data_IF_660852984837
#
_entry.id   IF_660852984837
#
_cell.length_a   1.000
_cell.length_b   1.000
_cell.length_c   1.000
_cell.angle_alpha   90.00
_cell.angle_beta   90.00
_cell.angle_gamma   90.00
#
_symmetry.space_group_name_H-M   'P 1'
#
loop_
_entity.id
_entity.type
_entity.pdbx_description
1 polymer ?
#
# COMPACT_ATOMS: atom_id res chain seq x y z
N UNK A 1 -7.09 -3.83 7.57
CA UNK A 1 -5.46 -3.98 7.66
C UNK A 1 -4.80 -2.33 6.92
N UNK A 2 -4.03 -1.84 7.33
CA UNK A 2 -4.42 -0.61 6.40
C UNK A 2 -2.62 0.15 6.81
N UNK A 3 -1.68 -0.24 7.10
CA UNK A 3 -0.36 0.15 7.38
C UNK A 3 0.62 -0.45 6.71
N UNK A 4 1.83 0.24 6.61
CA UNK A 4 2.74 0.01 6.04
C UNK A 4 3.23 -1.48 6.48
N UNK A 5 3.73 -1.66 7.48
CA UNK A 5 4.15 -2.85 8.50
C UNK A 5 2.86 -3.96 8.15
N UNK A 6 1.89 -3.96 8.22
CA UNK A 6 0.84 -5.24 7.84
C UNK A 6 1.11 -5.39 5.98
N UNK A 7 0.87 -4.52 5.64
CA UNK A 7 1.96 -4.78 4.02
C UNK A 7 3.12 -5.56 3.96
N UNK A 8 4.06 -5.22 4.34
CA UNK A 8 5.19 -6.10 4.46
C UNK A 8 5.21 -7.89 5.01
N UNK A 9 3.96 -7.82 6.06
CA UNK A 9 3.74 -8.99 6.99
C UNK A 9 3.12 -9.80 5.65
N UNK A 10 1.99 -9.03 4.80
CA UNK A 10 0.83 -9.81 4.16
C UNK A 10 1.19 -10.36 2.63
N UNK A 11 2.42 -9.21 1.85
CA UNK A 11 3.11 -9.63 0.52
C UNK A 11 4.67 -11.18 0.55
N UNK A 12 4.64 -11.16 2.56
CA UNK A 12 5.33 -12.36 2.26
C UNK A 12 4.40 -13.54 2.71
N UNK A 13 3.87 -13.78 3.20
CA UNK A 13 2.35 -14.75 3.53
C UNK A 13 1.78 -14.90 1.93
N UNK A 14 1.18 -13.83 1.73
CA UNK A 14 0.01 -13.90 0.59
C UNK A 14 0.31 -13.41 -0.28
N UNK A 15 -0.15 -13.40 -1.78
CA UNK A 15 0.02 -13.31 -3.12
C UNK A 15 -1.78 -12.87 -3.59
N UNK A 16 -1.09 -12.34 -4.74
CA UNK A 16 -2.32 -11.58 -5.51
C UNK A 16 -2.28 -12.09 -7.39
N UNK A 17 -3.35 -11.74 -8.12
CA UNK A 17 -3.23 -12.55 -9.05
C UNK A 17 -1.68 -11.89 -9.62
N UNK A 18 -1.17 -10.59 -9.52
CA UNK A 18 -0.03 -10.42 -10.11
C UNK A 18 0.82 -9.57 -8.86
N UNK A 19 2.35 -9.90 -8.93
CA UNK A 19 3.06 -9.19 -7.56
C UNK A 19 3.90 -8.09 -8.47
N UNK A 20 4.05 -7.47 -7.88
CA UNK A 20 5.05 -6.01 -7.68
C UNK A 20 6.30 -6.23 -8.42
N UNK A 21 7.12 -5.69 -8.95
CA UNK A 21 8.16 -5.95 -9.92
C UNK A 21 9.22 -5.24 -8.68
N UNK A 22 10.17 -6.19 -8.27
CA UNK A 22 11.17 -5.50 -7.63
C UNK A 22 11.73 -4.48 -7.66
N UNK A 23 12.42 -4.64 -9.23
CA UNK A 23 13.26 -3.55 -10.01
C UNK A 23 12.68 -2.61 -10.61
N UNK A 24 11.03 -2.26 -10.29
CA UNK A 24 10.41 -1.44 -11.16
C UNK A 24 10.02 -1.68 -12.38
N UNK A 25 8.96 -1.00 -12.97
CA UNK A 25 7.87 -1.56 -14.63
C UNK A 25 7.27 -2.28 -14.24
N UNK A 26 6.51 -2.90 -14.82
CA UNK A 26 5.04 -3.65 -14.76
C UNK A 26 5.47 -4.89 -14.12
N UNK A 27 4.35 -5.36 -13.95
CA UNK A 27 4.16 -6.45 -12.60
C UNK A 27 4.25 -7.83 -12.93
N UNK A 28 4.68 -8.62 -12.27
CA UNK A 28 5.03 -10.09 -12.79
C UNK A 28 4.05 -10.56 -12.93
N UNK A 29 3.98 -11.71 -13.18
CA UNK A 29 2.82 -13.21 -12.25
C UNK A 29 2.99 -13.55 -11.48
N UNK A 30 1.92 -13.33 -10.62
CA UNK A 30 1.59 -14.26 -9.79
C UNK A 30 0.95 -15.40 -9.51
N UNK A 31 -0.29 -15.28 -9.09
CA UNK A 31 -1.13 -16.71 -9.26
C UNK A 31 -1.37 -16.82 -10.55
N UNK A 32 -1.85 -15.43 -11.31
CA UNK A 32 -2.20 -15.64 -12.52
C UNK A 32 -0.69 -15.84 -12.98
N UNK A 33 -0.62 -16.91 -13.95
CA UNK A 33 0.50 -17.33 -15.07
C UNK A 33 0.67 -16.13 -16.01
N UNK A 34 0.00 -15.95 -16.74
CA UNK A 34 -0.82 -14.96 -17.72
C UNK A 34 -2.26 -14.04 -17.90
N UNK A 35 -2.24 -13.13 -18.49
CA UNK A 35 -4.01 -12.57 -18.81
C UNK A 35 -3.59 -11.94 -20.36
N UNK A 36 -4.89 -12.25 -20.64
CA UNK A 36 -5.26 -11.34 -21.82
C UNK A 36 -6.47 -9.99 -21.65
N UNK A 37 -6.18 -9.01 -22.88
CA UNK A 37 -7.00 -7.55 -21.88
C UNK A 37 -7.59 -7.36 -23.77
N UNK A 38 -8.63 -7.03 -23.62
CA UNK A 38 -9.79 -7.40 -24.86
C UNK A 38 -9.19 -5.30 -25.75
N UNK A 39 -9.53 -5.52 -27.24
CA UNK A 39 -8.94 -4.56 -27.88
C UNK A 39 -9.69 -2.96 -26.91
N UNK A 40 -10.47 -3.00 -26.18
CA UNK A 40 -11.30 -1.69 -25.64
C UNK A 40 -10.80 -1.30 -24.08
N UNK A 41 -10.15 -2.37 -24.00
CA UNK A 41 -8.97 -1.88 -22.45
C UNK A 41 -9.79 -2.07 -21.38
N UNK A 42 -10.94 -3.36 -21.41
CA UNK A 42 -12.40 -3.00 -20.12
C UNK A 42 -12.18 -4.85 -19.58
N UNK A 43 -12.05 -5.46 -20.95
CA UNK A 43 -12.45 -7.01 -19.95
C UNK A 43 -10.99 -7.69 -19.99
N UNK A 44 -10.30 -8.38 -18.73
CA UNK A 44 -9.38 -8.87 -18.22
C UNK A 44 -10.13 -10.68 -18.36
N UNK A 45 -8.93 -11.44 -18.70
CA UNK A 45 -8.94 -12.74 -18.32
C UNK A 45 -7.78 -13.32 -17.95
N UNK A 46 -7.77 -13.60 -16.68
CA UNK A 46 -6.43 -14.06 -15.56
C UNK A 46 -6.79 -15.74 -15.71
N UNK A 47 -5.73 -15.95 -16.41
CA UNK A 47 -5.06 -17.92 -16.52
C UNK A 47 -4.04 -17.85 -15.20
N UNK A 48 -4.83 -18.93 -14.12
CA UNK A 48 -3.82 -19.07 -12.62
C UNK A 48 -3.29 -20.11 -13.03
N UNK A 49 -2.18 -20.18 -12.17
CA UNK A 49 -1.08 -20.89 -11.85
C UNK A 49 -2.14 -22.44 -11.14
N UNK A 50 -2.23 -23.90 -12.03
CA UNK A 50 -2.58 -24.70 -11.94
C UNK A 50 -1.86 -25.77 -10.57
N UNK A 51 -1.05 -25.56 -9.74
CA UNK A 51 0.07 -25.57 -8.98
C UNK A 51 -0.06 -24.56 -8.19
N UNK A 52 -1.00 -23.32 -8.22
CA UNK A 52 -0.68 -22.94 -6.95
C UNK A 52 -1.98 -23.45 -5.95
N UNK A 53 -1.21 -23.72 -4.37
CA UNK A 53 -2.03 -24.22 -3.49
C UNK A 53 -2.05 -22.74 -2.09
N UNK A 54 -3.12 -23.15 -1.51
CA UNK A 54 -3.10 -22.54 -0.26
C UNK A 54 -2.47 -23.29 0.39
N UNK A 55 -2.15 -22.72 1.92
CA UNK A 55 -1.11 -23.59 3.22
C UNK A 55 -1.46 -24.61 3.52
N UNK A 56 -2.93 -24.99 3.51
CA UNK A 56 -3.32 -25.85 3.80
C UNK A 56 -3.39 -27.19 2.96
N UNK A 57 -3.10 -26.90 1.65
CA UNK A 57 -2.91 -27.82 0.56
C UNK A 57 -4.00 -28.08 -0.41
N UNK A 58 -4.99 -27.07 -0.08
CA UNK A 58 -6.30 -26.75 -0.90
C UNK A 58 -5.65 -26.47 -2.23
N UNK A 59 -6.50 -26.45 -3.19
CA UNK A 59 -6.17 -25.42 -4.54
C UNK A 59 -6.72 -24.31 -4.67
N UNK A 60 -5.86 -23.15 -4.66
CA UNK A 60 -6.20 -21.90 -5.13
C UNK A 60 -7.21 -21.27 -6.55
N UNK A 61 -7.99 -20.84 -6.52
CA UNK A 61 -9.31 -20.84 -7.17
C UNK A 61 -9.77 -19.42 -7.88
N UNK A 62 -10.07 -19.30 -9.29
CA UNK A 62 -10.90 -18.06 -9.71
C UNK A 62 -11.89 -17.71 -8.36
N UNK A 63 -12.53 -19.26 -8.10
CA UNK A 63 -13.76 -18.50 -6.91
C UNK A 63 -12.95 -18.13 -5.93
N UNK A 64 -12.14 -18.03 -5.47
CA UNK A 64 -11.31 -17.61 -4.19
C UNK A 64 -11.20 -16.09 -4.69
N UNK A 65 -10.88 -15.68 -5.67
CA UNK A 65 -10.93 -14.38 -5.89
C UNK A 65 -12.22 -13.47 -5.94
N UNK A 66 -13.20 -14.13 -6.63
CA UNK A 66 -14.45 -13.37 -6.57
C UNK A 66 -14.94 -13.30 -5.44
N UNK A 67 -14.91 -14.49 -4.55
CA UNK A 67 -16.05 -14.32 -3.35
C UNK A 67 -14.80 -13.22 -1.92
N UNK A 68 -13.47 -13.01 -2.31
CA UNK A 68 -12.65 -12.28 -1.40
C UNK A 68 -12.88 -10.89 -1.91
N UNK A 69 -13.18 -10.77 -3.34
CA UNK A 69 -13.52 -9.33 -3.70
C UNK A 69 -15.13 -8.55 -3.06
N UNK A 70 -16.14 -9.84 -3.54
CA UNK A 70 -16.99 -9.65 -2.57
C UNK A 70 -16.97 -9.19 -1.50
N UNK A 71 -16.34 -10.30 -0.32
CA UNK A 71 -15.92 -9.38 0.93
C UNK A 71 -15.76 -7.98 1.06
N UNK A 72 -14.39 -7.80 0.41
CA UNK A 72 -13.97 -6.80 0.49
C UNK A 72 -14.73 -5.25 0.49
N UNK A 73 -15.76 -5.77 -0.62
CA UNK A 73 -16.66 -4.64 -1.37
C UNK A 73 -18.19 -5.00 -0.63
N UNK A 74 -18.75 -6.18 0.57
CA UNK A 74 -19.65 -5.95 1.37
C UNK A 74 -19.61 -4.53 2.27
N UNK A 75 -20.97 -4.30 2.58
CA UNK A 75 -20.96 -3.14 2.69
C UNK A 75 -20.73 -2.82 4.52
N UNK A 76 -21.31 -3.81 4.96
CA UNK A 76 -20.94 -4.56 6.62
C UNK A 76 -19.78 -4.34 7.24
N UNK A 77 -18.55 -4.85 6.15
CA UNK A 77 -17.14 -5.11 6.61
C UNK A 77 -16.68 -3.85 6.66
N UNK A 78 -17.31 -3.36 6.42
CA UNK A 78 -16.19 -1.43 6.47
C UNK A 78 -14.92 -1.70 5.96
N UNK A 79 -14.59 -2.38 5.10
CA UNK A 79 -13.31 -2.18 4.67
C UNK A 79 -12.45 -0.68 4.22
N UNK A 80 -11.51 -0.82 4.72
CA UNK A 80 -10.79 0.69 4.24
C UNK A 80 -10.29 0.89 2.95
N UNK A 81 -10.25 -0.15 2.29
CA UNK A 81 -9.76 0.32 0.52
C UNK A 81 -10.36 -0.79 -0.24
N UNK A 82 -11.77 -0.48 -0.46
CA UNK A 82 -12.87 -0.93 -1.54
C UNK A 82 -12.56 -0.22 -2.52
N UNK A 83 -12.23 0.86 -2.56
CA UNK A 83 -11.79 1.85 -3.76
C UNK A 83 -10.97 1.22 -4.89
N UNK A 84 -9.95 0.22 -4.23
CA UNK A 84 -9.37 -0.39 -5.31
C UNK A 84 -9.89 -1.56 -5.98
N UNK A 85 -11.07 -1.40 -5.74
CA UNK A 85 -11.92 -2.27 -6.77
C UNK A 85 -13.09 -1.68 -7.44
N UNK A 86 -13.41 -0.34 -7.04
CA UNK A 86 -14.11 0.65 -7.85
C UNK A 86 -13.97 0.40 -8.79
N UNK A 87 -12.75 0.41 -9.77
CA UNK A 87 -12.77 -0.05 -11.22
C UNK A 87 -13.37 -0.83 -11.86
N UNK A 88 -14.21 -1.50 -11.25
CA UNK A 88 -14.61 -2.83 -11.29
C UNK A 88 -15.90 -2.10 -11.99
N UNK A 89 -16.71 -2.88 -12.74
CA UNK A 89 -18.14 -2.87 -13.51
C UNK A 89 -18.98 -2.95 -12.13
N UNK A 90 -19.94 -2.03 -11.66
CA UNK A 90 -21.50 -2.27 -10.72
C UNK A 90 -20.44 -2.45 -9.07
N UNK A 91 -19.04 -2.71 -9.13
CA UNK A 91 -18.42 -2.98 -7.42
C UNK A 91 -18.80 -1.50 -6.51
N UNK A 92 -18.55 -0.35 -6.89
CA UNK A 92 -18.59 0.64 -6.37
C UNK A 92 -20.46 0.79 -5.75
N UNK A 93 -21.01 0.77 -6.87
CA UNK A 93 -22.45 0.85 -6.51
C UNK A 93 -23.30 -0.42 -5.84
N UNK A 94 -22.23 -2.11 -5.42
CA UNK A 94 -22.55 -2.36 -4.55
C UNK A 94 -21.99 -2.73 -3.38
N UNK A 95 -20.75 -1.68 -2.84
CA UNK A 95 -20.69 -1.12 -1.84
C UNK A 95 -20.90 -0.67 -0.88
N UNK A 96 -21.94 0.62 -2.05
CA UNK A 96 -23.19 1.89 -1.79
C UNK A 96 -24.21 1.26 -1.30
N UNK A 97 -24.50 0.22 -1.55
CA UNK A 97 -26.01 -1.01 -1.55
C UNK A 97 -26.72 -0.06 -2.85
N UNK A 98 -26.27 0.65 -3.41
CA UNK A 98 -27.51 0.70 -4.70
C UNK A 98 -27.66 -0.70 -5.46
N UNK A 99 -27.03 -1.58 -5.82
CA UNK A 99 -26.90 -2.94 -5.78
C UNK A 99 -27.19 -3.72 -4.96
N UNK A 100 -27.58 -4.68 -5.32
CA UNK A 100 -27.66 -5.91 -3.65
C UNK A 100 -26.92 -7.52 -4.51
N UNK A 101 -27.08 -7.59 -5.65
CA UNK A 101 -26.74 -8.82 -6.14
C UNK A 101 -24.96 -8.80 -6.64
N UNK A 102 -23.97 -9.25 -5.91
CA UNK A 102 -22.62 -9.90 -6.13
C UNK A 102 -22.39 -9.83 -8.14
N UNK A 103 -23.42 -10.55 -8.53
CA UNK A 103 -23.39 -10.66 -9.72
C UNK A 103 -22.99 -9.97 -10.83
N UNK A 104 -23.94 -8.97 -10.64
CA UNK A 104 -24.05 -7.85 -11.53
C UNK A 104 -22.40 -6.93 -10.90
N UNK A 105 -21.10 -7.33 -10.84
CA UNK A 105 -20.20 -7.02 -10.29
C UNK A 105 -19.75 -7.67 -11.36
N UNK A 106 -18.46 -6.43 -12.05
CA UNK A 106 -17.93 -7.26 -13.10
C UNK A 106 -16.45 -8.25 -12.91
N UNK A 107 -16.92 -8.96 -12.20
CA UNK A 107 -15.60 -10.16 -11.90
C UNK A 107 -16.49 -11.34 -11.72
N UNK A 108 -16.04 -12.55 -12.52
CA UNK A 108 -16.69 -13.65 -12.51
C UNK A 108 -15.51 -15.05 -12.63
N UNK A 109 -15.62 -16.25 -12.39
CA UNK A 109 -14.82 -17.29 -12.50
C UNK A 109 -15.37 -17.98 -13.83
N UNK A 110 -14.73 -18.74 -14.89
CA UNK A 110 -15.15 -19.26 -16.03
C UNK A 110 -14.81 -20.45 -15.79
N UNK A 111 -14.10 -20.55 -15.04
CA UNK A 111 -14.21 -22.03 -14.47
C UNK A 111 -13.02 -21.60 -13.04
N UNK A 112 -12.47 -23.21 -12.66
CA UNK A 112 -11.08 -22.98 -11.73
C UNK A 112 -10.04 -22.15 -11.36
N UNK A 113 -9.64 -22.17 -13.35
CA UNK A 113 -8.53 -21.59 -13.15
C UNK A 113 -8.32 -20.65 -14.19
N UNK A 114 -9.69 -20.19 -14.49
CA UNK A 114 -10.08 -18.98 -15.45
C UNK A 114 -10.88 -18.19 -14.78
N UNK A 115 -10.44 -16.25 -14.21
CA UNK A 115 -11.02 -15.60 -13.75
C UNK A 115 -11.04 -14.38 -15.06
N UNK A 116 -12.20 -13.75 -15.24
CA UNK A 116 -12.62 -12.78 -16.00
C UNK A 116 -13.31 -11.53 -15.20
N UNK A 117 -12.58 -10.52 -15.88
CA UNK A 117 -12.76 -9.15 -15.13
C UNK A 117 -13.03 -8.09 -16.10
N UNK A 118 -14.30 -7.36 -15.53
CA UNK A 118 -15.05 -6.23 -16.41
C UNK A 118 -14.51 -4.97 -16.15
N UNK A 119 -13.73 -4.19 -16.27
CA UNK A 119 -14.05 -2.76 -15.70
C UNK A 119 -15.13 -1.45 -16.22
N UNK A 120 -15.49 -0.43 -15.66
CA UNK A 120 -16.23 0.72 -16.02
C UNK A 120 -15.30 1.22 -17.37
N UNK A 121 -14.29 1.56 -17.20
CA UNK A 121 -13.58 2.34 -18.50
C UNK A 121 -12.08 1.58 -18.48
N UNK A 122 -11.64 1.72 -19.63
CA UNK A 122 -10.25 1.52 -19.60
C UNK A 122 -9.36 1.75 -18.67
N UNK A 123 -8.85 1.31 -18.31
CA UNK A 123 -7.92 1.56 -16.73
C UNK A 123 -6.07 0.80 -17.16
N UNK A 124 -5.56 1.78 -18.15
CA UNK A 124 -4.30 1.25 -18.00
C UNK A 124 -3.56 0.35 -16.84
N UNK A 125 -3.62 1.26 -16.05
CA UNK A 125 -2.88 1.13 -14.36
C UNK A 125 -3.25 -0.20 -13.69
N UNK A 126 -4.48 -1.06 -13.94
CA UNK A 126 -5.16 -2.12 -13.45
C UNK A 126 -4.43 -3.23 -13.15
N UNK A 127 -3.59 -4.18 -14.10
CA UNK A 127 -2.49 -4.58 -13.55
C UNK A 127 -1.72 -4.51 -12.12
N UNK A 128 -1.14 -3.25 -12.11
CA UNK A 128 -0.58 -2.47 -11.04
C UNK A 128 -1.25 -2.57 -9.99
N UNK A 129 -2.48 -2.10 -10.02
CA UNK A 129 -3.59 -2.23 -8.28
C UNK A 129 -3.30 -3.50 -8.14
N UNK A 130 -3.57 -4.91 -8.60
CA UNK A 130 -3.72 -5.93 -8.69
C UNK A 130 -2.45 -6.88 -7.69
N UNK A 131 -1.33 -6.02 -7.77
CA UNK A 131 -0.04 -6.36 -6.45
C UNK A 131 -0.41 -5.19 -5.09
N UNK A 132 -1.01 -5.02 -4.74
CA UNK A 132 -1.55 -4.44 -3.55
C UNK A 132 -2.53 -5.53 -2.85
N UNK A 133 -2.02 -5.32 -1.74
CA UNK A 133 -2.45 -6.65 -0.46
C UNK A 133 -3.89 -6.74 -0.32
N UNK A 134 -4.81 -5.58 -0.63
CA UNK A 134 -6.09 -5.48 -0.62
C UNK A 134 -7.26 -6.38 -1.84
N UNK A 135 -6.68 -6.67 -2.91
CA UNK A 135 -6.87 -7.14 -3.66
C UNK A 135 -6.71 -8.84 -3.51
N UNK A 136 -5.65 -9.16 -2.57
CA UNK A 136 -5.46 -10.75 -2.70
C UNK A 136 -6.33 -11.57 -2.11
N UNK A 137 -6.11 -12.92 -2.75
CA UNK A 137 -7.82 -13.54 -2.23
C UNK A 137 -7.19 -14.30 -0.56
N UNK A 138 -8.38 -14.65 -0.01
CA UNK A 138 -8.40 -14.95 1.52
C UNK A 138 -9.27 -16.10 1.16
N UNK A 139 -8.73 -17.37 2.50
CA UNK A 139 -9.70 -18.51 1.91
C UNK A 139 -10.80 -18.55 2.40
N UNK A 140 -11.85 -19.03 2.02
CA UNK A 140 -13.00 -18.76 2.50
C UNK A 140 -13.74 -19.60 3.40
N UNK A 141 -13.07 -20.75 3.59
CA UNK A 141 -13.48 -22.11 4.24
C UNK A 141 -12.87 -21.59 5.61
N UNK A 142 -11.76 -21.11 5.95
CA UNK A 142 -10.93 -20.34 6.89
C UNK A 142 -11.93 -19.22 7.41
N UNK A 143 -12.07 -18.89 7.08
CA UNK A 143 -13.13 -17.38 7.57
C UNK A 143 -13.96 -17.66 7.76
N UNK A 144 -14.96 -18.34 7.18
CA UNK A 144 -16.47 -18.44 7.68
C UNK A 144 -16.24 -20.01 9.19
N UNK A 145 -15.50 -20.49 8.87
CA UNK A 145 -15.17 -21.23 9.83
C UNK A 145 -14.64 -20.70 11.69
N UNK A 146 -14.21 -19.06 10.93
CA UNK A 146 -13.75 -18.52 12.23
C UNK A 146 -14.71 -17.34 12.20
N UNK A 147 -15.51 -17.12 11.69
CA UNK A 147 -16.52 -15.82 11.60
C UNK A 147 -17.22 -15.59 10.43
N UNK A 148 -17.82 -14.62 10.29
CA UNK A 148 -18.86 -14.70 8.99
C UNK A 148 -18.20 -14.17 8.09
N UNK A 149 -19.04 -13.47 6.82
CA UNK A 149 -18.03 -12.82 5.89
C UNK A 149 -17.75 -11.07 6.10
N UNK A 150 -18.54 -10.86 7.18
CA UNK A 150 -18.15 -9.08 7.39
C UNK A 150 -17.28 -9.43 8.75
N UNK A 151 -17.19 -10.48 9.73
CA UNK A 151 -16.43 -10.14 10.88
C UNK A 151 -14.70 -10.13 10.73
N UNK A 152 -14.89 -8.84 11.27
CA UNK A 152 -13.34 -8.10 11.37
C UNK A 152 -12.64 -8.65 12.24
N UNK A 153 -13.30 -9.13 13.64
CA UNK A 153 -12.03 -9.86 14.64
C UNK A 153 -12.50 -11.35 14.52
N UNK A 154 -12.66 -11.73 13.66
CA UNK A 154 -12.55 -13.39 13.38
C UNK A 154 -11.31 -13.64 13.52
N UNK A 155 -10.97 -15.24 14.07
CA UNK A 155 -9.67 -15.49 14.71
C UNK A 155 -9.26 -16.04 13.39
N UNK A 156 -9.58 -16.21 12.56
CA UNK A 156 -8.80 -17.02 11.14
C UNK A 156 -7.19 -16.28 11.08
N UNK A 157 -7.27 -14.99 11.69
CA UNK A 157 -5.78 -14.20 11.11
C UNK A 157 -4.74 -14.89 12.14
N UNK A 158 -5.70 -15.79 13.20
CA UNK A 158 -4.38 -16.38 14.76
C UNK A 158 -3.53 -17.63 13.73
N UNK A 159 -2.61 -17.21 14.25
CA UNK A 159 -1.05 -18.66 14.49
C UNK A 159 -2.29 -19.68 14.65
N UNK A 160 -1.90 -21.03 13.79
CA UNK A 160 -2.64 -22.29 13.84
C UNK A 160 -3.99 -22.03 12.81
N UNK A 161 -4.41 -21.04 12.48
CA UNK A 161 -5.59 -20.99 11.71
C UNK A 161 -5.74 -20.00 10.42
N UNK A 162 -4.44 -19.49 10.59
CA UNK A 162 -3.82 -18.41 9.30
C UNK A 162 -3.53 -19.05 8.13
N UNK A 163 -4.55 -19.16 6.72
CA UNK A 163 -4.58 -19.75 5.89
C UNK A 163 -3.89 -18.59 4.54
N UNK A 164 -3.08 -19.27 4.01
CA UNK A 164 -2.68 -17.93 2.97
C UNK A 164 -1.77 -18.64 1.57
N UNK A 165 -1.79 -18.38 0.92
CA UNK A 165 -1.09 -18.75 -0.50
C UNK A 165 0.36 -18.40 -0.90
N UNK A 166 0.74 -17.66 -0.48
CA UNK A 166 2.14 -17.07 -0.50
C UNK A 166 3.20 -17.84 0.00
N UNK A 167 4.66 -17.38 -0.45
CA UNK A 167 5.96 -18.41 0.37
C UNK A 167 6.06 -18.44 1.71
N UNK A 168 5.28 -17.56 2.78
CA UNK A 168 5.43 -18.08 4.28
C UNK A 168 4.13 -18.24 4.72
N UNK A 169 4.65 -19.32 5.62
CA UNK A 169 3.30 -19.09 6.62
C UNK A 169 3.47 -18.48 7.80
N UNK A 170 2.14 -18.37 8.90
CA UNK A 170 2.44 -17.40 9.84
C UNK A 170 2.72 -18.77 10.92
N UNK A 171 3.88 -18.69 11.49
CA UNK A 171 4.40 -19.46 12.55
C UNK A 171 4.14 -19.20 14.23
N UNK A 172 4.10 -17.82 14.43
CA UNK A 172 3.84 -17.23 15.69
C UNK A 172 3.71 -15.48 15.59
N UNK A 173 2.98 -15.64 16.42
CA UNK A 173 2.74 -14.17 16.56
C UNK A 173 2.60 -13.88 18.26
N UNK A 174 3.59 -13.38 18.50
CA UNK A 174 3.58 -12.79 19.97
C UNK A 174 3.50 -10.94 20.05
N UNK A 175 2.40 -11.12 21.06
CA UNK A 175 2.01 -9.65 21.47
C UNK A 175 3.23 -8.27 21.96
N UNK A 176 3.32 -7.64 21.05
CA UNK A 176 4.50 -6.62 21.91
C UNK A 176 6.21 -7.33 21.17
N UNK A 177 6.27 -8.24 21.14
CA UNK A 177 7.64 -9.31 21.07
C UNK A 177 8.44 -9.82 19.52
N UNK A 178 7.21 -10.03 18.85
CA UNK A 178 7.76 -10.94 17.29
C UNK A 178 6.06 -11.31 16.47
N UNK A 179 6.47 -11.53 15.05
CA UNK A 179 5.90 -11.96 14.36
C UNK A 179 6.50 -13.15 13.72
N UNK A 180 7.08 -14.18 13.64
CA UNK A 180 7.51 -15.58 13.11
C UNK A 180 6.44 -15.78 11.96
N UNK A 181 7.05 -15.82 11.07
CA UNK A 181 6.68 -16.97 9.27
C UNK A 181 7.62 -17.83 9.18
N UNK A 182 8.00 -18.46 8.36
CA UNK A 182 8.38 -19.69 8.15
C UNK A 182 8.10 -20.65 6.67
N UNK A 183 8.90 -20.73 5.83
CA UNK A 183 9.14 -21.29 4.67
C UNK A 183 7.70 -21.96 3.94
N UNK A 184 6.77 -21.66 3.27
CA UNK A 184 5.79 -22.15 2.63
C UNK A 184 6.04 -23.52 1.78
N UNK A 185 6.33 -24.58 1.82
CA UNK A 185 6.56 -25.94 1.43
C UNK A 185 5.63 -25.90 0.24
N UNK A 186 4.68 -25.93 0.31
CA UNK A 186 3.73 -26.02 -0.70
C UNK A 186 3.16 -24.77 -1.97
N UNK A 187 3.74 -23.51 -1.28
CA UNK A 187 4.39 -22.52 -2.51
C UNK A 187 4.29 -22.99 -3.61
N UNK A 188 3.77 -22.52 -4.87
CA UNK A 188 4.06 -22.85 -6.20
C UNK A 188 5.47 -22.60 -6.43
N UNK A 189 6.12 -21.79 -6.25
CA UNK A 189 7.37 -21.52 -6.45
C UNK A 189 8.43 -21.34 -5.46
N UNK A 190 8.11 -22.36 -4.27
CA UNK A 190 8.60 -22.09 -3.11
C UNK A 190 10.40 -22.99 -3.38
N UNK A 191 10.36 -23.66 -4.74
CA UNK A 191 12.15 -23.52 -5.16
C UNK A 191 13.30 -22.08 -5.28
N UNK A 192 12.12 -21.12 -5.50
CA UNK A 192 13.09 -19.54 -5.63
C UNK A 192 13.22 -19.18 -4.02
N UNK A 193 12.23 -19.34 -3.45
CA UNK A 193 12.14 -19.06 -1.55
C UNK A 193 13.50 -19.56 -1.09
N UNK A 194 14.23 -18.79 -0.72
CA UNK A 194 15.87 -18.76 -0.06
C UNK A 194 15.73 -18.86 1.62
N UNK A 195 14.97 -17.89 2.13
CA UNK A 195 14.93 -17.89 3.27
C UNK A 195 13.73 -18.93 4.11
N UNK A 196 14.38 -19.63 5.23
CA UNK A 196 13.56 -20.24 6.05
C UNK A 196 12.47 -19.76 6.77
N UNK A 197 12.82 -18.18 7.63
CA UNK A 197 12.30 -17.80 8.43
C UNK A 197 12.63 -16.00 8.46
N UNK A 198 11.67 -15.49 8.63
CA UNK A 198 11.61 -13.76 8.91
C UNK A 198 11.10 -13.77 10.06
N UNK A 199 11.52 -13.08 10.88
CA UNK A 199 11.11 -12.64 12.18
C UNK A 199 10.74 -10.93 12.01
N UNK A 200 9.60 -10.62 12.54
CA UNK A 200 9.62 -9.38 12.37
C UNK A 200 9.29 -8.67 14.11
N UNK A 201 10.07 -7.58 13.74
CA UNK A 201 10.32 -7.07 15.55
C UNK A 201 9.21 -5.74 15.53
N UNK A 202 8.33 -5.41 17.02
CA UNK A 202 7.78 -4.12 16.71
C UNK A 202 8.60 -3.01 17.67
N UNK A 203 9.80 -2.71 17.05
CA UNK A 203 10.22 -1.84 17.27
C UNK A 203 9.63 -0.54 17.14
N UNK A 204 9.17 0.25 18.02
CA UNK A 204 8.74 2.03 17.49
C UNK A 204 9.66 2.89 17.90
N UNK A 205 11.13 2.47 18.32
CA UNK A 205 12.16 3.96 18.77
C UNK A 205 12.91 3.51 17.44
N UNK A 206 13.07 4.42 16.63
CA UNK A 206 14.52 4.38 15.44
C UNK A 206 15.98 4.34 15.81
N UNK A 207 16.36 5.11 17.05
CA UNK A 207 17.58 4.98 17.64
C UNK A 207 17.96 3.58 18.06
N UNK A 208 16.38 2.58 18.87
CA UNK A 208 16.91 1.76 19.18
C UNK A 208 16.73 0.60 18.29
N UNK A 209 16.08 0.37 17.22
CA UNK A 209 16.63 -0.23 16.18
C UNK A 209 17.66 0.04 15.44
N UNK A 210 18.01 1.37 15.27
CA UNK A 210 19.48 1.36 14.54
C UNK A 210 20.50 0.66 15.71
N UNK A 211 20.49 1.23 17.09
CA UNK A 211 21.48 0.26 18.07
C UNK A 211 21.00 -1.66 17.85
N UNK A 212 20.05 -2.15 17.62
CA UNK A 212 19.94 -3.40 17.50
C UNK A 212 20.36 -4.17 16.24
N UNK A 213 19.98 -3.36 15.39
CA UNK A 213 21.08 -3.65 14.07
C UNK A 213 22.74 -3.24 13.85
N UNK A 214 23.23 -2.10 14.41
CA UNK A 214 24.58 -2.41 14.82
C UNK A 214 25.22 -3.53 15.96
N UNK A 215 24.00 -3.98 16.72
CA UNK A 215 24.62 -4.86 17.37
C UNK A 215 24.12 -6.31 16.64
N UNK A 216 24.02 -6.31 15.70
CA UNK A 216 23.33 -7.85 14.96
C UNK A 216 22.02 -8.65 15.45
N UNK A 217 21.45 -7.62 15.93
CA UNK A 217 20.35 -8.44 15.86
C UNK A 217 19.30 -8.53 15.26
N UNK A 218 19.21 -7.68 14.22
CA UNK A 218 18.42 -7.41 13.35
C UNK A 218 19.34 -7.15 11.86
N UNK A 219 18.63 -7.37 10.54
CA UNK A 219 19.29 -8.09 9.51
C UNK A 219 18.80 -6.89 8.47
N UNK A 220 17.63 -6.02 8.55
CA UNK A 220 17.23 -4.85 8.13
C UNK A 220 16.23 -3.74 9.24
N UNK A 221 16.26 -2.37 8.89
CA UNK A 221 15.40 -1.90 9.32
C UNK A 221 14.47 -0.93 8.42
N UNK A 222 13.45 -0.58 9.24
CA UNK A 222 12.67 -0.05 8.45
C UNK A 222 13.31 1.52 8.15
N UNK A 223 13.86 2.26 8.56
CA UNK A 223 14.32 3.24 8.66
C UNK A 223 15.58 3.76 9.15
N UNK A 224 16.79 4.95 8.72
CA UNK A 224 17.01 5.19 9.58
C UNK A 224 17.21 6.29 10.09
N UNK A 225 17.63 6.76 11.58
CA UNK A 225 17.51 7.86 12.94
C UNK A 225 18.01 9.25 11.46
N UNK A 226 17.08 10.27 11.69
CA UNK A 226 17.39 10.86 10.77
C UNK A 226 19.35 12.13 11.28
N UNK A 227 18.98 12.33 12.12
CA UNK A 227 20.17 12.37 13.39
C UNK A 227 21.81 11.71 12.90
N UNK A 228 21.67 10.24 12.19
CA UNK A 228 22.51 9.36 11.94
C UNK A 228 22.52 9.06 10.27
N UNK A 229 22.06 9.30 9.33
CA UNK A 229 21.72 9.19 8.53
C UNK A 229 23.02 9.90 7.75
N UNK A 230 23.28 11.03 7.80
CA UNK A 230 24.23 12.37 7.33
C UNK A 230 25.93 11.71 7.75
N UNK A 231 26.11 10.95 9.04
CA UNK A 231 27.59 10.48 9.47
C UNK A 231 27.33 9.19 8.55
N UNK A 232 26.27 8.14 8.29
CA UNK A 232 26.14 7.14 7.37
C UNK A 232 26.65 7.44 6.45
N UNK A 233 26.05 8.87 5.19
CA UNK A 233 26.13 9.58 3.82
C UNK A 233 27.38 9.42 4.17
N UNK A 234 28.50 9.93 5.14
CA UNK A 234 29.74 10.94 4.97
C UNK A 234 30.45 9.86 5.12
N UNK A 235 30.79 8.37 5.71
CA UNK A 235 31.24 7.02 5.60
C UNK A 235 31.02 6.20 4.94
N UNK A 236 30.26 6.41 3.87
CA UNK A 236 30.33 5.34 2.96
C UNK A 236 29.36 4.36 3.22
N UNK A 237 28.31 4.62 3.74
CA UNK A 237 28.36 3.27 5.20
C UNK A 237 27.85 1.78 3.99
N UNK A 238 28.24 0.35 3.86
CA UNK A 238 27.80 -0.08 2.76
C UNK A 238 26.41 -0.61 3.01
N UNK A 239 26.03 -0.46 4.38
CA UNK A 239 24.62 -0.74 4.85
C UNK A 239 23.33 0.20 4.43
N UNK A 240 23.64 1.34 4.24
CA UNK A 240 23.15 2.17 4.01
C UNK A 240 22.25 1.94 2.05
N UNK A 241 20.77 1.90 2.77
CA UNK A 241 20.28 2.17 1.12
C UNK A 241 19.35 3.23 1.38
N UNK A 242 19.65 4.15 0.27
CA UNK A 242 18.61 5.29 -0.35
C UNK A 242 17.57 5.31 -1.62
N UNK A 243 16.80 4.68 -1.75
CA UNK A 243 16.15 4.61 -3.00
C UNK A 243 14.95 5.73 -3.24
N UNK A 244 14.46 5.50 -4.36
CA UNK A 244 13.71 6.62 -4.66
C UNK A 244 12.29 6.15 -4.09
N UNK A 245 11.34 7.05 -3.43
CA UNK A 245 10.05 6.79 -2.80
C UNK A 245 8.91 7.52 -3.44
N UNK A 246 8.16 6.76 -4.26
CA UNK A 246 6.92 7.71 -4.93
C UNK A 246 6.09 8.09 -3.53
N UNK A 247 6.44 9.28 -2.83
CA UNK A 247 5.46 9.42 -1.74
C UNK A 247 5.97 10.91 -1.19
N UNK A 248 4.94 11.52 -1.08
CA UNK A 248 4.92 13.15 -0.68
C UNK A 248 5.15 13.40 0.86
N UNK A 249 5.13 14.29 1.76
CA UNK A 249 5.42 14.77 2.69
C UNK A 249 4.28 16.16 2.94
N UNK A 250 3.08 15.93 2.92
CA UNK A 250 2.23 17.23 3.27
C UNK A 250 1.75 17.84 4.36
N UNK A 251 1.19 18.66 4.72
CA UNK A 251 0.18 19.63 5.53
C UNK A 251 -0.76 19.25 4.99
N UNK A 252 -2.18 18.22 5.41
CA UNK A 252 -3.48 18.24 5.27
C UNK A 252 -3.98 19.39 5.81
N UNK A 253 -4.46 20.08 5.05
CA UNK A 253 -5.20 22.17 5.52
C UNK A 253 -7.02 21.52 5.71
N UNK A 254 -7.06 21.75 6.95
CA UNK A 254 -8.73 21.73 7.25
C UNK A 254 -9.42 23.03 6.54
N UNK A 255 -10.16 23.21 5.38
CA UNK A 255 -10.46 23.50 4.83
C UNK A 255 -11.74 24.59 5.00
N UNK A 256 -12.56 23.71 6.44
CA UNK A 256 -14.14 24.46 7.01
C UNK A 256 -13.81 25.22 8.18
N UNK A 257 -11.96 25.41 8.14
CA UNK A 257 -11.54 26.48 9.25
C UNK A 257 -11.74 27.86 8.85
N UNK A 258 -12.44 28.56 9.27
CA UNK A 258 -12.86 29.97 9.14
C UNK A 258 -11.76 30.68 7.97
N UNK A 259 -10.33 30.96 8.94
CA UNK A 259 -9.25 31.10 8.28
C UNK A 259 -8.51 30.71 7.05
N UNK A 260 -8.53 29.35 7.48
CA UNK A 260 -8.15 28.24 6.27
C UNK A 260 -9.12 28.41 5.28
N UNK A 261 -10.40 28.30 5.18
CA UNK A 261 -10.84 28.51 3.92
C UNK A 261 -10.39 29.36 3.49
N UNK A 262 -9.85 30.44 3.36
CA UNK A 262 -8.99 31.73 2.28
C UNK A 262 -8.38 30.67 1.89
N UNK A 263 -8.34 31.12 0.47
CA UNK A 263 -7.13 30.13 -0.33
C UNK A 263 -5.72 30.83 -0.60
N UNK A 264 -6.18 32.79 -0.45
CA UNK A 264 -4.97 33.14 0.05
C UNK A 264 -4.28 33.36 1.07
N UNK A 265 -4.81 32.84 2.29
CA UNK A 265 -4.33 32.39 3.67
C UNK A 265 -3.55 30.70 3.06
N UNK A 266 -3.89 30.12 2.61
CA UNK A 266 -3.38 28.93 2.47
C UNK A 266 -2.22 28.67 1.52
N UNK A 267 -1.82 29.80 0.49
CA UNK A 267 -0.90 29.67 -0.38
C UNK A 267 0.29 30.36 0.51
N UNK A 268 -0.33 31.90 0.97
CA UNK A 268 0.62 32.43 2.02
C UNK A 268 1.16 31.17 2.97
N UNK A 269 0.87 30.68 3.78
CA UNK A 269 1.24 29.60 4.14
C UNK A 269 2.60 28.56 3.60
N UNK A 270 1.97 28.28 2.28
CA UNK A 270 2.71 27.17 1.17
C UNK A 270 4.05 28.24 0.77
N UNK A 271 3.73 29.36 0.44
CA UNK A 271 4.83 30.34 -0.10
C UNK A 271 6.18 30.73 1.29
N UNK A 272 5.96 30.71 2.24
CA UNK A 272 6.13 30.81 3.05
C UNK A 272 7.58 29.88 4.03
N UNK A 273 7.34 28.96 3.63
CA UNK A 273 7.75 27.23 3.59
C UNK A 273 9.26 26.72 2.29
N UNK A 274 10.31 26.91 3.33
CA UNK A 274 11.78 26.95 2.44
C UNK A 274 12.29 25.57 2.48
N UNK A 275 11.17 24.98 1.80
CA UNK A 275 11.29 23.11 1.38
C UNK A 275 12.80 23.07 1.38
N UNK A 276 13.36 23.55 0.24
CA UNK A 276 15.23 23.69 0.48
C UNK A 276 15.73 23.31 1.44
N UNK A 277 15.55 24.16 2.13
CA UNK A 277 16.50 24.45 3.63
C UNK A 277 15.86 23.41 4.57
N UNK A 278 14.55 22.90 4.38
CA UNK A 278 14.45 21.49 5.12
C UNK A 278 15.24 20.55 5.08
N UNK A 279 15.01 19.74 3.83
CA UNK A 279 15.82 19.07 3.23
C UNK A 279 17.11 18.86 3.19
N UNK A 280 17.74 20.22 3.32
CA UNK A 280 18.86 20.15 3.03
C UNK A 280 19.68 20.58 4.77
N UNK A 281 19.03 20.93 5.60
CA UNK A 281 19.50 21.48 7.25
C UNK A 281 18.54 20.19 8.11
N UNK A 282 17.68 20.26 7.85
CA UNK A 282 16.60 19.47 8.75
C UNK A 282 16.66 17.88 8.55
N UNK A 283 16.10 17.36 7.04
CA UNK A 283 16.07 16.25 6.88
C UNK A 283 17.79 15.15 6.84
N UNK A 284 18.57 15.82 5.66
CA UNK A 284 19.66 15.70 5.25
C UNK A 284 19.63 14.20 5.15
N UNK A 285 18.61 13.14 4.43
CA UNK A 285 19.26 12.20 4.28
C UNK A 285 18.30 11.15 2.92
N UNK A 286 18.62 12.76 1.90
CA UNK A 286 18.34 12.01 0.94
C UNK A 286 17.16 12.83 0.12
N UNK A 287 16.35 13.15 1.28
CA UNK A 287 14.68 13.58 0.35
C UNK A 287 14.87 14.72 -0.63
N UNK A 288 14.13 15.00 -1.52
CA UNK A 288 13.83 16.21 -2.35
C UNK A 288 12.80 17.25 -1.80
N UNK A 289 13.00 18.25 -2.22
CA UNK A 289 12.01 19.15 -2.32
C UNK A 289 10.97 19.32 -2.69
N UNK A 290 10.13 18.95 -2.31
CA UNK A 290 8.53 18.90 -2.84
C UNK A 290 7.85 19.81 -3.46
N UNK A 291 7.76 20.28 -4.93
CA UNK A 291 6.54 21.34 -5.18
C UNK A 291 5.35 21.52 -5.70
N UNK A 292 5.38 19.75 -5.89
CA UNK A 292 3.62 19.22 -6.09
C UNK A 292 3.38 18.38 -5.14
N UNK A 293 1.99 18.00 -5.14
CA UNK A 293 1.52 16.48 -4.55
C UNK A 293 1.56 15.58 -5.40
N UNK A 294 2.09 15.65 -6.50
CA UNK A 294 2.53 13.95 -6.82
C UNK A 294 3.87 14.03 -7.35
N UNK A 295 5.05 13.41 -7.02
CA UNK A 295 6.40 13.73 -7.29
C UNK A 295 6.24 13.62 -8.60
N UNK A 296 7.63 13.88 -9.50
CA UNK A 296 7.63 14.20 -10.15
C UNK A 296 8.33 12.74 -10.83
N UNK A 297 8.36 12.68 -12.19
CA UNK A 297 8.71 10.70 -13.12
C UNK A 297 7.56 9.67 -12.78
N UNK A 298 6.50 10.20 -12.11
CA UNK A 298 5.25 9.06 -11.80
C UNK A 298 4.71 9.00 -12.97
N UNK A 299 4.81 8.00 -13.69
CA UNK A 299 4.11 7.29 -14.94
C UNK A 299 4.22 8.32 -15.99
N UNK A 300 5.49 9.06 -16.42
CA UNK A 300 5.28 10.53 -17.22
C UNK A 300 4.78 11.47 -16.95
N UNK A 301 4.40 11.86 -15.37
CA UNK A 301 3.63 13.17 -14.74
C UNK A 301 4.58 14.07 -14.68
N UNK A 302 4.76 14.90 -15.09
CA UNK A 302 5.43 16.46 -15.25
C UNK A 302 4.49 17.49 -14.52
N UNK A 303 4.71 17.98 -12.95
CA UNK A 303 3.55 19.06 -12.39
C UNK A 303 3.47 20.24 -13.31
N UNK A 304 2.67 20.86 -13.29
CA UNK A 304 2.74 22.19 -13.91
C UNK A 304 2.76 23.35 -13.23
N UNK A 305 2.48 22.98 -11.91
CA UNK A 305 2.20 23.65 -10.65
C UNK A 305 3.68 24.00 -10.09
N UNK A 306 3.95 24.75 -9.39
CA UNK A 306 4.97 25.40 -8.79
C UNK A 306 4.87 26.30 -7.69
N UNK A 307 4.98 26.03 -6.32
CA UNK A 307 4.74 26.82 -5.18
C UNK A 307 6.55 26.75 -4.74
N UNK A 308 7.41 27.64 -4.72
CA UNK A 308 8.49 28.09 -4.68
C UNK A 308 8.54 28.75 -3.31
N UNK A 309 9.35 28.93 -2.49
CA UNK A 309 9.80 29.92 -1.68
C UNK A 309 9.45 31.45 -1.69
N UNK A 310 8.74 32.01 -1.67
CA UNK A 310 8.67 33.18 -1.49
C UNK A 310 8.05 34.61 -0.97
N UNK A 311 8.81 34.34 0.75
CA UNK A 311 8.38 35.33 1.81
C UNK A 311 7.52 36.69 1.89
N UNK A 312 7.98 37.12 0.61
CA UNK A 312 7.35 38.73 0.38
C UNK A 312 5.86 38.38 -0.15
N UNK A 313 5.71 37.45 -0.93
CA UNK A 313 4.65 37.40 -1.86
C UNK A 313 3.50 37.04 -0.65
N UNK A 314 4.26 35.72 -0.09
CA UNK A 314 3.52 35.31 1.49
C UNK A 314 2.96 36.26 2.67
N UNK A 315 3.80 36.99 2.87
CA UNK A 315 3.54 38.59 3.73
C UNK A 315 2.02 39.23 2.77
N UNK A 316 2.34 40.03 1.61
CA UNK A 316 1.61 40.83 0.63
C UNK A 316 0.22 39.60 0.76
N UNK A 317 -0.19 38.36 0.52
CA UNK A 317 -1.41 37.27 0.53
C UNK A 317 -2.19 37.57 2.03
N UNK A 318 -1.41 37.06 3.19
CA UNK A 318 -1.71 37.43 4.47
C UNK A 318 -2.03 38.78 4.77
N UNK A 319 -1.32 39.85 4.21
CA UNK A 319 -2.37 41.27 4.87
C UNK A 319 -3.32 41.49 3.12
N UNK A 320 -3.45 41.00 2.31
CA UNK A 320 -4.64 41.30 1.64
C UNK A 320 -5.52 40.42 2.37
N UNK A 321 -5.43 39.56 3.02
CA UNK A 321 -6.62 38.77 3.95
C UNK A 321 -6.63 39.26 5.40
N UNK A 322 -6.20 40.15 5.68
CA UNK A 322 -6.85 41.06 6.82
C UNK A 322 -5.53 40.43 7.71
N UNK A 323 -4.65 40.08 7.55
CA UNK A 323 -3.56 39.91 8.46
C UNK A 323 -1.99 40.11 8.57
N UNK A 324 -2.07 41.46 8.16
CA UNK A 324 -1.18 42.19 8.00
C UNK A 324 0.27 42.04 9.42
N UNK A 325 1.02 41.56 9.08
CA UNK A 325 2.26 41.09 10.02
C UNK A 325 1.65 40.40 11.09
N UNK A 326 0.79 39.53 10.96
CA UNK A 326 0.41 38.51 11.37
C UNK A 326 -0.82 38.77 12.48
N UNK A 327 -1.03 39.91 12.56
CA UNK A 327 -2.06 40.42 14.00
C UNK A 327 -3.60 39.89 13.89
N UNK A 328 -3.82 39.29 14.42
CA UNK A 328 -4.96 38.86 14.92
C UNK A 328 -5.11 37.25 13.75
N UNK A 329 -3.95 36.78 13.43
CA UNK A 329 -3.80 35.27 12.61
C UNK A 329 -4.18 34.31 14.00
N UNK A 330 -4.80 33.28 13.85
CA UNK A 330 -5.05 32.48 15.04
C UNK A 330 -3.52 31.64 15.14
N UNK A 331 -3.39 31.65 16.46
CA UNK A 331 -2.25 30.83 16.95
C UNK A 331 -2.73 29.24 17.25
#
# INVERSE_FOLDING_TARGET
VTGVPEHHLLISMCEGLTIANPRGGDNLPGVAESWEISEDGRTYTFYLNKNALWSNGDQVTAQDFVWSWMRILTPSLGSQYPDMLYYLKGAEEFHQGKISNFSDVGVSAINDHELKVELKNPTPFFIRLLSHYSTYPVHKETVLKHGTIDDRNGKWTRPGNFVCNGPMNLKAWELNKQIIVEKNPLYWDADRVRLNEIRYYPVSNESTEDRMFRAGQLHVTNVVPLEKCPIYIENENPNLRIEPYMGTYFYRINTLHPVLKNKDVRLALAFAINRKQIVEKVSKCGQAAAYSFTPPGSAGYEPDTDVPFNPELARSLLADSGYANGEGFPV
#
